data_IF_383177098408
#
_entry.id   IF_383177098408
#
_cell.length_a   1.000
_cell.length_b   1.000
_cell.length_c   1.000
_cell.angle_alpha   90.00
_cell.angle_beta   90.00
_cell.angle_gamma   90.00
#
_symmetry.space_group_name_H-M   'P 1'
#
loop_
_entity.id
_entity.type
_entity.pdbx_description
1 polymer ?
#
# COMPACT_ATOMS: atom_id res chain seq x y z
N UNK A 1 -9.84 8.18 17.39
CA UNK A 1 -8.66 8.81 17.63
C UNK A 1 -8.24 9.34 15.74
N UNK A 2 -7.56 10.64 15.87
CA UNK A 2 -7.24 10.76 14.25
C UNK A 2 -6.13 10.29 13.98
N UNK A 3 -6.26 9.40 12.98
CA UNK A 3 -4.94 9.30 12.76
C UNK A 3 -3.72 10.32 12.29
N UNK A 4 -1.81 9.92 12.76
CA UNK A 4 -0.93 11.01 12.55
C UNK A 4 -0.68 10.65 11.11
N UNK A 5 -1.46 11.11 10.08
CA UNK A 5 -0.50 11.00 9.06
C UNK A 5 0.84 11.52 9.01
N UNK A 6 1.77 11.08 8.53
CA UNK A 6 3.57 11.94 8.24
C UNK A 6 3.44 12.26 6.63
N UNK A 7 4.51 12.76 6.49
CA UNK A 7 4.64 13.43 5.13
C UNK A 7 4.19 12.27 3.79
N UNK A 8 3.03 12.62 3.69
CA UNK A 8 2.48 11.95 2.10
C UNK A 8 3.20 12.69 0.48
N UNK A 9 4.14 12.24 0.25
CA UNK A 9 3.88 12.74 -1.37
C UNK A 9 4.36 14.43 -1.21
N UNK A 10 5.52 15.22 -1.04
CA UNK A 10 5.02 16.72 -1.68
C UNK A 10 4.94 16.87 -3.29
N UNK A 11 4.72 15.65 -4.13
CA UNK A 11 4.20 16.04 -5.29
C UNK A 11 2.76 15.72 -5.71
N UNK A 12 2.33 16.28 -7.03
CA UNK A 12 1.07 16.30 -7.97
C UNK A 12 -0.01 15.49 -6.99
N UNK A 13 0.05 14.50 -6.73
CA UNK A 13 -0.55 13.60 -6.29
C UNK A 13 -0.73 13.76 -4.39
N UNK A 14 -0.18 13.75 -3.84
CA UNK A 14 0.06 13.66 -2.49
C UNK A 14 -0.45 14.02 -1.38
N UNK A 15 -1.15 15.97 -2.00
CA UNK A 15 -1.91 16.77 -1.80
C UNK A 15 -3.76 16.50 -1.26
N UNK A 16 -3.92 15.64 -2.61
CA UNK A 16 -5.11 14.88 -2.90
C UNK A 16 -5.69 13.45 -1.67
N UNK A 17 -4.06 12.84 -1.99
CA UNK A 17 -3.76 11.35 -1.24
C UNK A 17 -4.07 11.70 0.79
N UNK A 18 -3.25 13.02 1.02
CA UNK A 18 -3.21 13.26 2.09
C UNK A 18 -4.76 13.90 2.54
N UNK A 19 -5.33 14.48 1.82
CA UNK A 19 -6.86 14.80 1.99
C UNK A 19 -7.89 13.56 2.62
N UNK A 20 -7.57 12.99 1.38
CA UNK A 20 -8.53 11.57 1.42
C UNK A 20 -7.87 10.72 2.83
N UNK A 21 -6.64 10.70 3.26
CA UNK A 21 -6.27 9.90 4.81
C UNK A 21 -6.80 10.63 5.77
N UNK A 22 -6.60 11.65 5.85
CA UNK A 22 -7.38 12.80 6.52
C UNK A 22 -8.60 13.01 6.77
N UNK A 23 -9.67 12.66 6.07
CA UNK A 23 -10.77 12.02 6.01
C UNK A 23 -11.14 10.69 5.90
N UNK A 24 -9.80 9.54 6.30
CA UNK A 24 -10.39 8.13 6.63
C UNK A 24 -11.09 7.23 5.84
N UNK A 25 -10.94 8.10 4.08
CA UNK A 25 -11.57 7.57 3.14
C UNK A 25 -10.46 7.28 1.63
N UNK A 26 -10.42 5.78 1.13
CA UNK A 26 -9.20 5.66 0.06
C UNK A 26 -10.20 5.55 -1.24
N UNK A 27 -10.34 6.68 -1.96
CA UNK A 27 -11.35 6.39 -3.02
C UNK A 27 -10.38 5.81 -3.96
N UNK A 28 -10.63 4.80 -5.21
CA UNK A 28 -9.77 4.48 -6.12
C UNK A 28 -8.81 5.16 -7.49
N UNK A 29 -8.01 5.23 -7.19
CA UNK A 29 -7.20 5.84 -8.19
C UNK A 29 -6.32 5.39 -8.58
N UNK A 30 -5.22 3.90 -7.70
CA UNK A 30 -4.41 3.36 -7.91
C UNK A 30 -4.99 1.94 -6.91
N UNK A 31 -5.97 1.19 -7.83
CA UNK A 31 -6.26 0.07 -6.78
C UNK A 31 -5.39 -0.33 -5.59
N UNK A 32 -5.34 -1.16 -4.39
CA UNK A 32 -4.18 -1.47 -4.13
C UNK A 32 -3.67 -3.08 -4.64
N UNK A 33 -4.57 -3.86 -4.93
CA UNK A 33 -4.43 -4.83 -5.41
C UNK A 33 -3.64 -5.20 -6.86
N UNK A 34 -3.44 -3.74 -7.41
CA UNK A 34 -2.61 -3.42 -8.50
C UNK A 34 -1.02 -3.68 -7.98
N UNK A 35 -1.23 -2.88 -6.59
CA UNK A 35 0.28 -2.94 -6.21
C UNK A 35 1.32 -3.83 -5.82
N UNK A 36 -0.13 -4.81 -5.24
CA UNK A 36 0.26 -6.26 -4.66
C UNK A 36 0.66 -7.27 -5.79
N UNK A 37 0.27 -7.12 -7.25
CA UNK A 37 0.97 -7.56 -8.50
C UNK A 37 1.81 -7.60 -8.96
N UNK A 38 2.10 -5.85 -8.62
CA UNK A 38 3.11 -5.26 -9.09
C UNK A 38 4.71 -6.03 -8.54
N UNK A 39 4.33 -5.86 -7.01
CA UNK A 39 5.31 -6.16 -5.77
C UNK A 39 5.84 -8.09 -6.28
N UNK A 40 4.80 -8.82 -6.89
CA UNK A 40 4.98 -9.58 -7.04
C UNK A 40 5.47 -10.05 -8.21
N UNK A 41 5.49 -9.30 -9.57
CA UNK A 41 6.41 -9.14 -10.39
C UNK A 41 7.93 -9.02 -10.08
N UNK A 42 8.10 -7.83 -9.35
CA UNK A 42 9.03 -7.10 -8.58
C UNK A 42 9.86 -8.74 -7.93
N UNK A 43 9.27 -9.10 -7.24
CA UNK A 43 10.35 -10.57 -6.44
C UNK A 43 10.25 -11.27 -7.17
N UNK A 44 9.62 -11.67 -8.20
CA UNK A 44 10.13 -13.08 -9.42
C UNK A 44 10.57 -12.66 -10.00
N UNK A 45 10.59 -11.47 -10.58
CA UNK A 45 12.12 -11.33 -11.10
C UNK A 45 13.37 -10.97 -11.23
N UNK A 46 13.05 -10.76 -9.39
CA UNK A 46 13.95 -10.56 -8.72
C UNK A 46 14.78 -12.09 -8.66
N UNK A 47 14.23 -13.14 -8.19
CA UNK A 47 14.01 -14.27 -8.17
C UNK A 47 14.96 -15.06 -9.17
N UNK A 48 14.42 -14.51 -10.44
CA UNK A 48 14.99 -15.48 -11.62
C UNK A 48 16.08 -14.62 -12.14
N UNK A 49 16.21 -13.72 -11.72
CA UNK A 49 17.61 -13.01 -12.30
C UNK A 49 18.94 -13.05 -10.82
N UNK A 50 18.48 -13.82 -9.95
CA UNK A 50 19.95 -13.83 -8.78
C UNK A 50 19.52 -12.10 -8.13
N UNK A 51 18.72 -11.34 -8.92
CA UNK A 51 19.08 -9.99 -7.90
C UNK A 51 18.77 -9.70 -6.47
N UNK A 52 18.98 -8.98 -5.81
CA UNK A 52 18.35 -8.86 -4.58
C UNK A 52 17.78 -7.63 -4.81
N UNK A 53 16.00 -8.17 -4.17
CA UNK A 53 15.31 -7.02 -4.04
C UNK A 53 14.50 -7.02 -2.52
N UNK A 54 15.19 -6.78 -1.72
CA UNK A 54 14.75 -6.73 -0.18
C UNK A 54 13.38 -6.09 0.21
N UNK A 55 13.60 -5.03 -0.51
CA UNK A 55 12.69 -3.76 -0.40
C UNK A 55 10.98 -4.18 -0.86
N UNK A 56 11.04 -5.43 -2.15
CA UNK A 56 10.07 -5.82 -3.03
C UNK A 56 9.35 -6.71 -2.30
N UNK A 57 10.29 -7.60 -1.79
CA UNK A 57 9.70 -8.83 -0.88
C UNK A 57 8.88 -8.32 0.78
N UNK A 58 9.51 -7.52 1.14
CA UNK A 58 8.98 -6.55 2.58
C UNK A 58 7.83 -5.80 2.35
N UNK A 59 7.63 -5.35 1.17
CA UNK A 59 6.05 -4.60 0.54
C UNK A 59 5.44 -5.48 0.43
N UNK A 60 5.85 -6.55 -0.68
CA UNK A 60 4.79 -7.78 -1.34
C UNK A 60 3.78 -8.44 0.23
N UNK A 61 3.88 -8.61 1.24
CA UNK A 61 3.73 -9.52 2.06
C UNK A 61 2.48 -8.47 2.89
N UNK A 62 2.51 -6.89 3.32
CA UNK A 62 1.31 -6.43 3.53
C UNK A 62 0.26 -5.78 2.39
N UNK A 63 0.80 -5.40 1.02
CA UNK A 63 -0.07 -5.57 0.18
C UNK A 63 -0.72 -6.69 0.06
N UNK A 64 -0.48 -7.86 -0.25
CA UNK A 64 -1.15 -9.32 -0.09
C UNK A 64 -2.36 -9.37 0.90
N UNK A 65 -1.44 -9.09 2.69
CA UNK A 65 -2.81 -8.95 3.51
C UNK A 65 -3.69 -7.89 3.08
N UNK A 66 -3.48 -6.77 2.86
CA UNK A 66 -4.45 -5.66 2.52
C UNK A 66 -5.72 -6.44 1.31
N UNK A 67 -5.45 -7.05 0.07
CA UNK A 67 -6.32 -7.55 -0.69
C UNK A 67 -6.95 -8.76 -0.21
N UNK A 68 -6.08 -9.79 0.63
CA UNK A 68 -6.77 -11.15 0.97
C UNK A 68 -8.24 -10.42 2.18
N UNK A 69 -8.14 -9.05 2.55
CA UNK A 69 -8.81 -8.67 4.09
C UNK A 69 -10.08 -7.92 2.90
N UNK A 70 -10.13 -8.00 1.55
CA UNK A 70 -11.58 -7.01 0.63
C UNK A 70 -10.68 -5.90 0.45
N UNK A 71 -9.60 -5.00 0.85
CA UNK A 71 -9.13 -3.72 0.77
C UNK A 71 -8.02 -3.60 -1.03
N UNK A 72 -8.72 -4.50 -1.05
CA UNK A 72 -7.84 -4.37 -2.73
C UNK A 72 -8.71 -3.50 -3.96
N UNK A 73 -9.61 -3.19 -3.77
CA UNK A 73 -10.39 -1.90 -4.85
C UNK A 73 -10.26 -0.47 -4.57
N UNK A 74 -9.84 -0.50 -3.01
CA UNK A 74 -9.60 0.68 -2.62
C UNK A 74 -8.11 1.52 -2.91
N UNK A 75 -7.31 2.42 -3.08
CA UNK A 75 -6.26 3.33 -3.77
C UNK A 75 -5.59 2.93 -2.86
N UNK A 76 -3.84 3.00 -2.90
CA UNK A 76 -2.44 2.58 -2.49
C UNK A 76 -2.64 3.10 -1.05
N UNK A 77 -2.97 4.07 -0.30
CA UNK A 77 -3.21 4.57 1.43
C UNK A 77 -4.29 3.29 1.85
N UNK A 78 -4.66 2.37 1.56
CA UNK A 78 -5.46 1.85 1.92
C UNK A 78 -4.49 0.49 2.66
N UNK A 79 -3.34 0.70 2.26
CA UNK A 79 -1.95 -0.21 3.85
C UNK A 79 -1.90 0.39 4.05
N UNK A 80 -2.94 1.86 5.19
CA UNK A 80 -2.83 2.32 6.66
C UNK A 80 -4.08 1.16 7.29
N UNK A 81 -4.96 0.90 6.42
CA UNK A 81 -5.65 -0.44 7.43
C UNK A 81 -5.03 -1.66 7.12
N UNK A 82 -4.47 -1.75 6.55
CA UNK A 82 -3.10 -3.24 7.05
C UNK A 82 -2.63 -2.76 8.40
N UNK A 83 -1.47 -1.50 8.14
CA UNK A 83 -0.88 -1.45 9.37
C UNK A 83 -1.68 -1.42 10.96
N UNK A 84 -2.90 -0.47 10.52
CA UNK A 84 -3.70 -0.41 11.66
C UNK A 84 -4.13 -1.74 12.36
N UNK A 85 -4.47 -2.75 11.23
CA UNK A 85 -5.04 -4.32 11.85
C UNK A 85 -3.96 -4.60 12.07
N UNK A 86 -2.32 -4.67 12.04
CA UNK A 86 -1.21 -5.55 12.37
C UNK A 86 -0.98 -4.78 14.01
N UNK A 87 -1.50 -3.49 13.87
CA UNK A 87 -1.07 -3.31 15.66
C UNK A 87 -2.36 -3.23 16.87
N UNK A 88 -2.72 -4.45 15.62
CA UNK A 88 -4.29 -4.64 16.72
C UNK A 88 -5.48 -3.23 16.61
N UNK A 89 -5.41 -2.76 16.27
CA UNK A 89 -6.17 -1.07 16.08
C UNK A 89 -7.33 -1.70 14.69
#
# INVERSE_FOLDING_TARGET
MRPKAGFLGMGIMGAAMAANLRAGEHPPAFPLKHLAKDCKLIVDTACELGAPAPVGLTLLHPYRLGWTRGWGDEDIPAIMRVMEHLSGR
#
